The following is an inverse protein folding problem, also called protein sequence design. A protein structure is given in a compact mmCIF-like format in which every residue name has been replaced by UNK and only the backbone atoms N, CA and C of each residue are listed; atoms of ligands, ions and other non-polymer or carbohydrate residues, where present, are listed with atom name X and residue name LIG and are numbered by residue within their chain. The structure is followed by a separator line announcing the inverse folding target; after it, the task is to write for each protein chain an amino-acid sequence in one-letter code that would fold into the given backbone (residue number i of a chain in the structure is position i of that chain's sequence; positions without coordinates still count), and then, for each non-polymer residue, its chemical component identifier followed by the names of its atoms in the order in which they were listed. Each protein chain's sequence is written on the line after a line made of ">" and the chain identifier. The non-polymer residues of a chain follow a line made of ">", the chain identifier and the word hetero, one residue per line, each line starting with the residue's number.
data_IF_016804194303
#
_entry.id   IF_016804194303
#
_cell.length_a   1.000
_cell.length_b   1.000
_cell.length_c   1.000
_cell.angle_alpha   90.00
_cell.angle_beta   90.00
_cell.angle_gamma   90.00
#
_symmetry.space_group_name_H-M   'P 1'
#
loop_
_entity.id
_entity.type
_entity.pdbx_description
1 polymer ?
#
# COMPACT_ATOMS: atom_id res chain seq x y z
N UNK A 1 5.15 -3.94 -2.26
CA UNK A 1 4.24 -3.97 -0.66
C UNK A 1 2.97 -2.60 -1.23
N UNK A 2 2.22 -3.07 -0.73
CA UNK A 2 0.61 -1.78 -1.14
C UNK A 2 0.63 -1.51 0.59
N UNK A 3 0.26 -0.19 0.56
CA UNK A 3 -0.13 0.46 1.36
C UNK A 3 -1.33 1.31 1.14
N UNK A 4 -2.07 1.04 2.56
CA UNK A 4 -3.10 2.17 2.75
C UNK A 4 -3.18 2.94 3.74
N UNK A 5 -3.50 4.46 3.39
CA UNK A 5 -3.48 5.48 4.94
C UNK A 5 -4.69 6.25 4.32
N UNK A 6 -5.23 6.20 6.06
CA UNK A 6 -6.11 6.93 6.65
C UNK A 6 -6.25 8.28 6.28
N UNK A 7 -7.08 8.84 5.75
CA UNK A 7 -7.06 10.62 5.36
C UNK A 7 -7.63 10.78 6.66
N UNK A 8 -7.74 11.04 7.63
CA UNK A 8 -8.62 11.13 9.31
C UNK A 8 -8.37 12.34 9.62
N UNK A 9 -9.36 13.28 9.45
CA UNK A 9 -9.53 14.70 9.53
C UNK A 9 -10.30 15.55 8.63
N UNK A 10 -10.85 15.32 7.12
CA UNK A 10 -11.47 15.95 6.34
C UNK A 10 -12.83 15.20 5.87
N UNK A 11 -13.24 13.81 6.52
CA UNK A 11 -14.04 13.15 6.42
C UNK A 11 -14.72 11.87 6.74
N UNK A 12 -15.54 11.70 7.14
CA UNK A 12 -16.36 10.77 7.95
C UNK A 12 -15.75 9.57 7.64
N UNK A 13 -15.42 8.95 9.01
CA UNK A 13 -14.57 8.02 9.27
C UNK A 13 -14.88 6.51 8.44
N UNK A 14 -15.87 6.67 7.47
CA UNK A 14 -16.24 5.49 6.91
C UNK A 14 -15.93 5.77 5.30
N UNK A 15 -15.27 6.83 4.71
CA UNK A 15 -14.72 7.27 3.79
C UNK A 15 -13.29 7.93 3.29
N UNK A 16 -12.93 7.64 5.12
CA UNK A 16 -11.44 7.95 5.23
C UNK A 16 -10.15 7.08 4.82
N UNK A 17 -10.54 5.83 3.98
CA UNK A 17 -9.42 5.14 3.26
C UNK A 17 -10.31 4.97 1.94
N UNK A 18 -9.09 4.54 0.72
CA UNK A 18 -9.63 4.22 -0.59
C UNK A 18 -10.41 2.81 -0.41
N UNK A 19 -11.22 3.06 -1.06
CA UNK A 19 -11.15 1.38 -1.96
C UNK A 19 -10.36 0.19 -1.98
N UNK A 20 -10.43 -0.93 -1.62
CA UNK A 20 -9.39 -1.91 -2.00
C UNK A 20 -9.32 -1.93 -3.70
N UNK A 21 -10.53 -1.67 -4.10
CA UNK A 21 -10.99 -1.60 -5.75
C UNK A 21 -9.90 -0.86 -6.51
N UNK A 22 -9.83 0.61 -5.87
CA UNK A 22 -8.37 1.62 -6.46
C UNK A 22 -7.21 1.28 -6.21
N UNK A 23 -6.78 0.54 -4.63
CA UNK A 23 -5.45 0.21 -4.46
C UNK A 23 -5.18 -0.42 -5.66
N UNK A 24 -6.08 -1.97 -5.95
CA UNK A 24 -5.60 -2.77 -6.64
C UNK A 24 -5.43 -2.41 -8.21
N UNK A 25 -6.00 -1.44 -8.63
CA UNK A 25 -5.85 -0.87 -10.35
C UNK A 25 -4.05 -0.54 -10.27
N UNK A 26 -3.14 -0.43 -9.19
CA UNK A 26 -1.86 -0.17 -9.36
C UNK A 26 -0.90 -1.11 -9.19
N UNK A 27 -1.65 -2.18 -8.89
CA UNK A 27 -0.70 -3.42 -8.57
C UNK A 27 -0.52 -4.02 -10.22
N UNK A 28 -1.08 -4.74 -11.20
CA UNK A 28 -0.75 -5.03 -12.38
C UNK A 28 0.26 -4.34 -12.83
N UNK A 29 0.24 -2.80 -12.87
CA UNK A 29 1.09 -1.86 -13.50
C UNK A 29 2.41 -1.87 -13.23
N UNK A 30 2.78 -1.96 -11.73
CA UNK A 30 4.22 -2.58 -11.32
C UNK A 30 4.33 -3.71 -11.34
N UNK A 31 3.57 -4.92 -11.37
CA UNK A 31 3.80 -6.38 -11.71
C UNK A 31 4.11 -6.40 -13.22
N UNK A 32 3.94 -5.35 -14.18
CA UNK A 32 4.26 -5.37 -15.46
C UNK A 32 5.84 -4.31 -15.49
N UNK A 33 5.55 -3.56 -14.85
CA UNK A 33 6.92 -2.69 -15.11
C UNK A 33 8.33 -3.55 -13.91
N UNK A 34 8.17 -4.19 -13.21
CA UNK A 34 9.14 -5.19 -12.61
C UNK A 34 9.48 -6.48 -13.64
N UNK A 35 8.52 -6.89 -14.60
CA UNK A 35 8.58 -7.95 -15.63
C UNK A 35 9.37 -7.48 -16.28
N UNK A 36 8.71 -6.35 -16.99
CA UNK A 36 9.37 -6.05 -18.23
C UNK A 36 11.01 -5.16 -17.86
N UNK A 37 11.10 -4.53 -17.02
CA UNK A 37 12.42 -3.73 -16.59
C UNK A 37 13.53 -4.78 -16.05
N UNK A 38 12.75 -5.89 -15.44
CA UNK A 38 13.71 -6.60 -14.09
C UNK A 38 13.49 -7.83 -14.29
N UNK A 39 12.67 -8.51 -15.63
CA UNK A 39 12.50 -9.84 -15.68
C UNK A 39 11.87 -10.25 -14.52
N UNK A 40 11.40 -9.64 -13.25
CA UNK A 40 10.96 -10.07 -11.66
C UNK A 40 9.62 -10.24 -12.17
N UNK A 41 8.47 -11.57 -11.64
CA UNK A 41 6.99 -11.84 -12.16
C UNK A 41 6.89 -11.79 -9.79
N UNK A 42 6.42 -10.87 -9.53
CA UNK A 42 6.45 -10.35 -8.61
C UNK A 42 4.74 -10.70 -7.65
N UNK A 43 4.79 -12.37 -7.45
CA UNK A 43 3.48 -12.86 -7.35
C UNK A 43 2.74 -12.63 -5.82
N UNK A 44 3.61 -12.30 -4.76
CA UNK A 44 3.65 -11.98 -3.45
C UNK A 44 3.01 -10.53 -2.53
N UNK A 45 1.66 -10.41 -2.15
CA UNK A 45 1.56 -8.85 -2.10
C UNK A 45 1.33 -8.95 -1.05
N UNK A 46 1.79 -7.57 -0.23
CA UNK A 46 2.35 -7.65 1.64
C UNK A 46 1.22 -5.98 1.72
N UNK A 47 -0.12 -6.38 2.28
CA UNK A 47 -1.10 -5.26 2.12
C UNK A 47 -0.47 -4.88 3.79
N UNK A 48 -0.19 -3.12 3.93
CA UNK A 48 0.17 -2.27 5.26
C UNK A 48 -1.16 -1.28 5.18
N UNK A 49 -1.77 -0.94 7.00
CA UNK A 49 -2.95 -0.55 6.73
C UNK A 49 -3.51 -0.44 8.38
N UNK A 50 -4.02 0.73 8.94
CA UNK A 50 -4.18 0.78 10.27
C UNK A 50 -5.91 0.42 10.33
N UNK A 51 -6.51 0.26 9.64
CA UNK A 51 -7.43 -0.56 9.12
C UNK A 51 -7.96 -1.43 10.44
N UNK A 52 -8.66 -1.32 11.28
CA UNK A 52 -9.36 -2.13 12.20
C UNK A 52 -10.92 -2.88 11.79
N UNK A 53 -11.56 -2.66 10.92
CA UNK A 53 -12.21 -3.63 10.78
C UNK A 53 -12.41 -4.65 9.94
N UNK A 54 -12.57 -5.81 10.86
CA UNK A 54 -12.51 -7.49 10.15
C UNK A 54 -12.78 -7.38 8.98
N UNK A 55 -14.36 -7.17 8.56
CA UNK A 55 -14.24 -7.12 7.05
C UNK A 55 -13.84 -7.05 5.71
N UNK A 56 -12.96 -5.41 6.34
CA UNK A 56 -12.16 -4.59 5.12
C UNK A 56 -10.68 -6.13 5.28
N UNK A 57 -10.53 -6.24 5.87
CA UNK A 57 -9.41 -7.70 5.81
C UNK A 57 -9.74 -8.60 5.20
N UNK A 58 -10.75 -9.43 5.72
CA UNK A 58 -11.24 -10.04 4.57
C UNK A 58 -11.66 -10.37 3.23
N UNK A 59 -12.01 -8.71 2.88
CA UNK A 59 -11.34 -8.20 0.94
C UNK A 59 -10.57 -8.04 0.76
N UNK A 60 -9.46 -7.96 1.81
CA UNK A 60 -8.12 -7.88 1.45
C UNK A 60 -7.54 -9.56 0.95
N UNK A 61 -7.47 -9.85 2.29
CA UNK A 61 -7.74 -11.79 1.90
C UNK A 61 -8.46 -12.55 0.42
N UNK A 62 -9.56 -11.79 -0.25
CA UNK A 62 -10.17 -12.27 -1.20
C UNK A 62 -9.37 -12.08 -2.45
N UNK A 63 -8.91 -10.76 -2.41
CA UNK A 63 -7.88 -10.11 -3.30
C UNK A 63 -6.64 -11.09 -3.38
N UNK A 64 -6.40 -12.25 -2.32
CA UNK A 64 -5.16 -12.99 -2.37
C UNK A 64 -3.91 -12.09 -1.93
N UNK A 65 -4.19 -11.43 -1.11
CA UNK A 65 -3.34 -10.42 -0.33
C UNK A 65 -3.34 -10.90 1.28
N UNK A 66 -1.51 -10.79 1.40
CA UNK A 66 -1.29 -11.11 2.71
C UNK A 66 -1.20 -9.55 3.96
N UNK A 67 -1.31 -9.67 4.89
CA UNK A 67 -0.66 -8.75 5.58
C UNK A 67 0.09 -9.55 6.97
N UNK A 68 1.08 -8.36 7.38
CA UNK A 68 1.72 -8.78 8.36
C UNK A 68 0.93 -7.94 9.96
N UNK A 69 0.57 -9.00 10.52
CA UNK A 69 0.36 -8.21 12.31
C UNK A 69 1.28 -7.48 12.48
N UNK A 70 1.77 -6.40 12.42
CA UNK A 70 2.54 -5.52 12.95
C UNK A 70 2.68 -5.36 14.65
N UNK A 71 1.30 -5.06 15.63
CA UNK A 71 1.26 -5.20 17.03
C UNK A 71 1.88 -6.65 17.47
N UNK A 72 1.53 -7.79 16.79
CA UNK A 72 2.05 -8.81 17.51
C UNK A 72 3.13 -9.34 17.22
N UNK A 73 3.95 -8.86 16.27
CA UNK A 73 5.53 -8.72 15.68
C UNK A 73 6.23 -8.23 16.68
N UNK A 74 5.57 -7.31 17.18
CA UNK A 74 5.84 -5.94 17.95
C UNK A 74 6.92 -5.08 17.57
N UNK A 75 7.29 -5.24 16.20
CA UNK A 75 7.69 -4.41 14.74
C UNK A 75 7.82 -3.11 15.03
N UNK A 76 7.53 -2.42 15.81
CA UNK A 76 7.63 -0.93 16.02
C UNK A 76 8.88 -1.12 17.04
N UNK A 77 8.63 -1.66 18.31
CA UNK A 77 9.59 -1.76 19.27
C UNK A 77 10.79 -2.17 19.05
N UNK A 78 11.09 -3.26 17.92
CA UNK A 78 12.55 -4.01 17.54
C UNK A 78 13.10 -3.19 16.44
N UNK A 79 11.85 -2.50 15.55
CA UNK A 79 12.59 -1.47 14.06
C UNK A 79 12.51 -0.19 13.93
N UNK A 80 11.75 0.12 15.02
CA UNK A 80 11.14 1.74 14.90
C UNK A 80 9.91 1.99 14.08
N UNK A 81 9.46 3.19 13.99
CA UNK A 81 8.22 3.38 13.45
C UNK A 81 8.42 3.38 11.78
N UNK A 82 9.66 3.35 11.25
CA UNK A 82 9.84 3.69 10.11
C UNK A 82 10.37 2.38 9.50
N UNK A 83 9.69 0.94 9.85
CA UNK A 83 10.40 -0.06 9.40
C UNK A 83 9.53 -0.34 8.18
N UNK A 84 8.61 0.31 7.36
CA UNK A 84 7.95 0.55 6.82
C UNK A 84 8.64 0.14 5.02
N UNK A 85 8.22 -1.06 4.08
CA UNK A 85 8.79 -0.71 2.99
C UNK A 85 10.08 -1.09 2.41
N UNK A 86 10.37 -2.77 2.39
CA UNK A 86 11.69 -3.53 2.28
C UNK A 86 11.50 -4.34 0.73
N UNK A 87 9.87 -4.02 0.53
CA UNK A 87 9.55 -4.53 -1.04
C UNK A 87 10.03 -4.33 -2.31
N UNK A 88 10.30 -4.91 -3.12
CA UNK A 88 11.41 -4.67 -4.81
C UNK A 88 10.09 -3.56 -5.56
N UNK A 89 8.52 -3.41 -5.27
CA UNK A 89 7.91 -2.83 -5.59
C UNK A 89 6.52 -1.86 -4.52
N UNK A 90 5.97 -0.43 -4.89
CA UNK A 90 5.29 -0.06 -3.85
C UNK A 90 3.78 0.60 -4.35
N UNK A 91 3.16 -0.05 -4.00
CA UNK A 91 1.70 0.76 -4.32
C UNK A 91 1.12 1.46 -3.23
N UNK A 92 0.74 2.90 -3.02
CA UNK A 92 0.30 3.26 -1.81
C UNK A 92 -0.60 4.70 -1.97
N UNK A 93 -1.21 5.14 -1.21
CA UNK A 93 -2.33 6.07 -1.56
C UNK A 93 -1.35 7.59 -1.34
N UNK A 94 -2.00 8.81 -2.15
CA UNK A 94 -0.86 10.23 -2.56
C UNK A 94 -1.96 11.16 -0.89
N UNK A 95 -1.13 12.10 -0.43
CA UNK A 95 -1.62 12.27 0.84
C UNK A 95 -0.50 12.03 1.92
N UNK A 96 -0.82 10.77 2.09
CA UNK A 96 0.38 10.21 3.09
C UNK A 96 1.94 10.10 3.19
N UNK A 97 2.10 11.08 4.16
CA UNK A 97 3.58 11.16 4.70
C UNK A 97 4.46 9.32 4.60
N UNK A 98 3.45 8.41 4.94
CA UNK A 98 4.30 7.18 5.14
C UNK A 98 4.13 6.78 3.27
N UNK A 99 3.31 7.01 2.86
CA UNK A 99 3.72 5.84 1.54
C UNK A 99 4.30 6.81 0.27
N UNK A 100 4.20 8.22 0.64
CA UNK A 100 5.41 9.00 -0.30
C UNK A 100 6.85 8.92 0.40
N UNK A 101 7.11 8.61 1.61
CA UNK A 101 8.35 7.69 2.46
C UNK A 101 9.14 6.49 1.26
N UNK A 102 8.07 5.54 1.46
CA UNK A 102 8.04 4.23 1.34
C UNK A 102 8.14 4.25 -0.25
N UNK A 103 8.10 5.20 -0.98
CA UNK A 103 8.16 5.03 -2.27
C UNK A 103 9.18 5.20 -2.84
N UNK A 104 9.92 6.46 -2.02
CA UNK A 104 11.02 6.86 -2.31
C UNK A 104 12.11 5.88 -1.69
N UNK A 105 12.29 5.22 -0.51
CA UNK A 105 12.76 3.93 -0.65
C UNK A 105 12.80 2.78 -1.61
N UNK A 106 11.67 2.80 -2.16
CA UNK A 106 11.67 1.55 -2.99
C UNK A 106 12.23 1.80 -3.86
N UNK A 107 12.37 3.06 -4.15
CA UNK A 107 12.83 3.53 -5.95
C UNK A 107 14.42 3.69 -5.79
N UNK A 108 15.19 4.10 -4.10
CA UNK A 108 16.28 4.37 -3.97
C UNK A 108 17.25 2.86 -3.84
N UNK A 109 16.46 2.06 -3.10
CA UNK A 109 17.07 0.93 -2.63
C UNK A 109 16.93 -0.08 -3.23
N UNK A 110 16.08 0.00 -4.08
CA UNK A 110 15.73 -1.37 -4.86
C UNK A 110 15.38 -1.07 -6.46
N UNK A 111 15.30 0.45 -6.79
CA UNK A 111 15.20 0.91 -8.16
C UNK A 111 13.94 0.27 -8.16
N UNK A 112 13.04 0.12 -7.47
CA UNK A 112 11.36 -0.39 -7.32
C UNK A 112 10.78 0.25 -8.16
N UNK A 113 9.58 -0.41 -8.99
CA UNK A 113 8.62 0.29 -9.59
C UNK A 113 7.75 1.00 -8.65
N UNK A 114 7.27 2.14 -8.31
CA UNK A 114 5.92 2.84 -7.51
C UNK A 114 4.97 3.33 -8.23
N UNK A 115 3.63 3.06 -7.42
CA UNK A 115 2.74 4.19 -7.87
C UNK A 115 2.24 4.62 -6.40
N UNK A 116 1.80 6.08 -6.61
CA UNK A 116 0.84 6.77 -5.58
C UNK A 116 -0.60 7.14 -6.21
N UNK A 117 -1.38 6.49 -5.78
CA UNK A 117 -2.58 6.72 -6.66
C UNK A 117 -3.05 7.87 -5.78
N UNK A 118 -4.10 8.62 -6.47
CA UNK A 118 -5.16 9.81 -6.18
C UNK A 118 -6.13 9.59 -5.38
N UNK A 119 -5.79 9.41 -4.47
CA UNK A 119 -7.23 9.68 -3.38
C UNK A 119 -7.32 10.87 -1.97
N UNK A 120 -7.44 11.37 -2.21
CA UNK A 120 -8.20 12.93 -1.65
C UNK A 120 -9.82 12.99 -1.63
N UNK A 121 -10.55 12.37 -2.28
CA UNK A 121 -12.04 12.69 -2.41
C UNK A 121 -12.10 11.35 -3.29
N UNK A 122 -13.59 10.63 -2.89
CA UNK A 122 -14.23 9.77 -4.01
C UNK A 122 -14.13 10.55 -5.57
N UNK A 123 -14.41 9.37 -6.23
CA UNK A 123 -13.93 9.81 -8.19
C UNK A 123 -12.70 10.74 -8.05
N UNK A 124 -11.46 11.25 -7.21
CA UNK A 124 -10.25 11.84 -7.23
C UNK A 124 -9.56 10.92 -8.20
N UNK A 125 -9.74 9.55 -8.66
CA UNK A 125 -8.68 8.30 -9.59
C UNK A 125 -10.17 8.26 -10.56
N UNK A 126 -10.78 8.64 -10.95
CA UNK A 126 -12.14 8.63 -12.09
C UNK A 126 -10.82 9.20 -13.21
N UNK A 127 -10.51 8.30 -14.05
CA UNK A 127 -9.81 9.03 -15.35
C UNK A 127 -10.92 8.97 -16.78
#
# INVERSE_FOLDING_TARGET
>A
MVTSASNAGEFPVDQCFAPLSIIARGVPEVQEELRTQKGIDATHIIMTSDERGPEWWLDVRALGWTWVDYAAERTEEIYGKWHLSNGTSFVGTRGSTICTLASRRVRSWHDGATRLIRWEWPGADDH
#
